data_IF_680033108117
#
_entry.id   IF_680033108117
#
_cell.length_a   1.000
_cell.length_b   1.000
_cell.length_c   1.000
_cell.angle_alpha   90.00
_cell.angle_beta   90.00
_cell.angle_gamma   90.00
#
_symmetry.space_group_name_H-M   'P 1'
#
loop_
_entity.id
_entity.type
_entity.pdbx_description
1 polymer ?
#
# COMPACT_ATOMS: atom_id res chain seq x y z
N UNK A 1 5.15 -6.13 27.74
CA UNK A 1 5.72 -7.45 27.79
C UNK A 1 4.50 -8.57 27.88
N UNK A 2 4.99 -9.35 26.78
CA UNK A 2 3.74 -10.17 25.97
C UNK A 2 4.52 -11.57 25.49
N UNK A 3 4.45 -12.94 26.10
CA UNK A 3 5.24 -14.27 25.89
C UNK A 3 4.77 -14.62 24.83
N UNK A 4 5.15 -14.86 23.81
CA UNK A 4 4.69 -15.73 22.71
C UNK A 4 5.60 -17.31 22.76
N UNK A 5 4.81 -18.01 23.40
CA UNK A 5 5.43 -19.54 23.54
C UNK A 5 5.23 -19.74 22.00
N UNK A 6 6.28 -21.03 21.58
CA UNK A 6 6.51 -21.42 20.66
C UNK A 6 5.51 -22.42 20.03
N UNK A 7 5.14 -22.80 19.08
CA UNK A 7 4.34 -24.43 19.26
C UNK A 7 3.81 -24.89 17.18
N UNK A 8 4.78 -25.35 17.02
CA UNK A 8 4.64 -26.49 16.17
C UNK A 8 4.27 -26.50 14.41
N UNK A 9 5.00 -26.32 13.72
CA UNK A 9 5.07 -26.33 12.43
C UNK A 9 4.50 -28.11 12.09
N UNK A 10 3.58 -28.15 11.09
CA UNK A 10 3.29 -28.99 10.22
C UNK A 10 4.20 -28.83 8.43
N UNK A 11 4.77 -29.63 8.03
CA UNK A 11 5.69 -29.14 6.64
C UNK A 11 4.80 -29.48 5.62
N UNK A 12 4.79 -28.19 5.03
CA UNK A 12 4.19 -27.77 3.94
C UNK A 12 5.44 -27.97 2.64
N UNK A 13 4.94 -28.51 1.60
CA UNK A 13 5.83 -29.75 0.57
C UNK A 13 6.80 -28.04 -0.28
N UNK A 14 7.63 -28.82 -0.74
CA UNK A 14 9.15 -28.07 -1.15
C UNK A 14 8.62 -27.00 -2.25
N UNK A 15 8.59 -25.12 -1.75
CA UNK A 15 9.17 -24.59 -2.12
C UNK A 15 10.70 -24.52 -3.14
N UNK A 16 10.77 -25.38 -3.80
CA UNK A 16 12.57 -24.96 -3.99
C UNK A 16 12.86 -23.57 -4.61
N UNK A 17 13.06 -22.89 -3.24
CA UNK A 17 13.97 -21.51 -3.38
C UNK A 17 14.79 -21.74 -4.10
N UNK A 18 14.31 -21.08 -5.42
CA UNK A 18 15.68 -20.65 -6.56
C UNK A 18 16.44 -19.71 -5.67
N UNK A 19 17.28 -21.01 -5.88
CA UNK A 19 19.02 -20.08 -5.78
C UNK A 19 19.04 -18.58 -5.81
N UNK A 20 18.89 -17.27 -4.73
CA UNK A 20 19.80 -16.42 -4.68
C UNK A 20 20.84 -16.36 -5.24
N UNK A 21 21.02 -16.52 -6.37
CA UNK A 21 22.20 -16.03 -7.13
C UNK A 21 22.54 -14.56 -6.96
N UNK A 22 23.08 -14.38 -5.46
CA UNK A 22 23.84 -13.30 -5.20
C UNK A 22 24.83 -12.62 -6.22
N UNK A 23 24.44 -11.99 -6.99
CA UNK A 23 25.11 -11.40 -8.36
C UNK A 23 26.36 -10.22 -6.91
N UNK A 24 27.20 -10.67 -6.57
CA UNK A 24 27.97 -9.76 -5.63
C UNK A 24 28.51 -8.70 -7.00
N UNK A 25 27.70 -8.20 -7.38
CA UNK A 25 27.69 -6.78 -8.12
C UNK A 25 29.10 -6.14 -7.49
N UNK A 26 30.26 -6.21 -7.91
CA UNK A 26 31.32 -4.96 -7.09
C UNK A 26 30.47 -3.56 -7.77
N UNK A 27 30.29 -2.46 -6.59
CA UNK A 27 30.02 -1.41 -6.47
C UNK A 27 31.43 -0.68 -6.85
N UNK A 28 31.90 -0.21 -7.84
CA UNK A 28 32.66 0.70 -8.46
C UNK A 28 33.82 1.69 -7.03
N UNK A 29 34.89 1.23 -6.81
CA UNK A 29 35.19 2.47 -6.24
C UNK A 29 35.68 3.30 -6.36
N UNK A 30 34.97 4.87 -6.24
CA UNK A 30 34.88 6.02 -6.56
C UNK A 30 35.36 7.01 -5.54
N UNK A 31 36.73 7.60 -5.60
CA UNK A 31 37.47 8.60 -5.26
C UNK A 31 36.54 9.89 -5.41
N UNK A 32 36.54 10.70 -4.10
CA UNK A 32 36.24 11.98 -3.94
C UNK A 32 37.18 12.82 -4.95
N UNK A 33 36.57 13.77 -5.66
CA UNK A 33 37.05 14.75 -6.66
C UNK A 33 37.72 15.84 -5.75
N UNK A 34 39.03 15.90 -6.59
CA UNK A 34 39.80 17.06 -6.36
C UNK A 34 39.75 18.18 -6.71
N UNK A 35 39.18 18.69 -8.03
CA UNK A 35 38.91 19.49 -8.50
C UNK A 35 37.63 19.72 -9.58
N UNK A 36 37.03 20.64 -10.23
CA UNK A 36 35.74 20.66 -10.40
C UNK A 36 35.18 20.11 -11.71
N UNK A 37 36.60 19.84 -12.40
CA UNK A 37 36.50 19.21 -13.81
C UNK A 37 36.36 17.25 -13.26
N UNK A 38 37.01 17.48 -12.91
CA UNK A 38 36.50 15.84 -11.84
C UNK A 38 34.99 15.46 -11.21
N UNK A 39 34.61 16.34 -10.48
CA UNK A 39 33.43 16.82 -9.90
C UNK A 39 31.98 17.07 -11.29
N UNK A 40 32.11 17.10 -12.12
CA UNK A 40 32.25 17.85 -13.40
C UNK A 40 31.71 16.16 -13.90
N UNK A 41 32.78 15.59 -14.45
CA UNK A 41 32.82 14.19 -14.85
C UNK A 41 31.64 12.95 -14.09
N UNK A 42 32.32 13.15 -12.43
CA UNK A 42 31.28 12.17 -11.71
C UNK A 42 29.44 12.96 -11.69
N UNK A 43 29.02 13.99 -11.45
CA UNK A 43 28.18 14.37 -12.06
C UNK A 43 27.65 13.84 -13.17
N UNK A 44 28.14 14.07 -14.38
CA UNK A 44 27.39 13.39 -15.32
C UNK A 44 27.32 11.90 -15.23
N UNK A 45 28.52 10.63 -15.05
CA UNK A 45 28.07 9.66 -14.31
C UNK A 45 27.23 9.54 -13.57
N UNK A 46 27.06 9.78 -12.51
CA UNK A 46 25.69 10.14 -11.77
C UNK A 46 24.37 10.24 -12.22
N UNK A 47 24.26 11.40 -13.38
CA UNK A 47 23.05 11.15 -14.03
C UNK A 47 22.69 9.92 -15.25
N UNK A 48 24.13 9.51 -15.41
CA UNK A 48 23.85 8.58 -16.86
C UNK A 48 23.23 7.39 -15.97
N UNK A 49 23.90 7.23 -14.58
CA UNK A 49 23.26 5.92 -13.98
C UNK A 49 21.96 6.29 -13.30
N UNK A 50 21.57 7.49 -12.74
CA UNK A 50 20.14 7.20 -12.72
C UNK A 50 19.56 7.68 -13.54
N UNK A 51 19.54 7.96 -14.59
CA UNK A 51 18.44 7.83 -16.09
C UNK A 51 18.69 6.13 -16.34
N UNK A 52 19.92 5.39 -16.30
CA UNK A 52 19.51 3.85 -16.57
C UNK A 52 18.85 3.53 -15.85
N UNK A 53 18.61 3.36 -14.38
CA UNK A 53 18.01 3.05 -13.25
C UNK A 53 16.20 3.38 -13.47
N UNK A 54 16.26 4.23 -13.74
CA UNK A 54 14.53 4.99 -14.19
C UNK A 54 14.17 4.20 -15.12
N UNK A 55 14.83 4.38 -16.34
CA UNK A 55 14.51 2.94 -17.32
C UNK A 55 13.94 1.60 -16.99
N UNK A 56 15.31 1.17 -16.43
CA UNK A 56 15.02 -0.30 -15.47
C UNK A 56 13.63 -0.50 -15.16
N UNK A 57 13.59 0.45 -13.78
CA UNK A 57 11.95 0.29 -13.16
C UNK A 57 10.92 0.70 -13.88
N UNK A 58 11.16 1.47 -15.12
CA UNK A 58 10.04 1.67 -15.93
C UNK A 58 9.79 0.42 -16.98
N UNK A 59 10.82 -0.10 -17.47
CA UNK A 59 10.76 -1.72 -17.91
C UNK A 59 10.12 -2.82 -16.89
N UNK A 60 10.73 -2.61 -15.74
CA UNK A 60 10.32 -4.05 -15.21
C UNK A 60 8.57 -3.82 -14.90
N UNK A 61 8.43 -2.32 -14.16
CA UNK A 61 6.86 -2.11 -13.74
C UNK A 61 5.90 -2.19 -15.00
N UNK A 62 6.32 -2.21 -16.45
CA UNK A 62 5.16 -2.21 -17.70
C UNK A 62 5.47 -3.86 -17.55
N UNK A 63 6.54 -4.84 -17.39
CA UNK A 63 6.09 -6.35 -17.14
C UNK A 63 5.46 -6.71 -16.24
N UNK A 64 5.74 -6.23 -14.44
CA UNK A 64 4.62 -6.44 -14.29
C UNK A 64 2.98 -6.27 -14.07
N UNK A 65 3.08 -5.29 -15.01
CA UNK A 65 1.66 -4.55 -15.55
C UNK A 65 0.60 -5.45 -16.59
N UNK A 66 1.54 -6.29 -17.18
CA UNK A 66 1.61 -6.88 -18.56
C UNK A 66 0.84 -8.28 -18.00
N UNK A 67 2.40 -8.84 -16.93
CA UNK A 67 1.75 -10.53 -16.10
C UNK A 67 0.41 -10.62 -15.28
N UNK A 68 0.11 -9.38 -14.79
CA UNK A 68 -1.13 -9.16 -14.15
C UNK A 68 -2.57 -8.71 -14.95
N UNK A 69 -1.78 -8.35 -16.28
CA UNK A 69 -3.50 -8.58 -17.49
C UNK A 69 -3.49 -9.97 -17.47
N UNK A 70 -2.25 -10.65 -18.34
CA UNK A 70 -2.55 -12.09 -18.70
C UNK A 70 -2.91 -12.73 -17.36
N UNK A 71 -2.77 -12.70 -16.68
CA UNK A 71 -3.22 -13.26 -15.10
C UNK A 71 -4.89 -12.88 -14.95
N UNK A 72 -5.33 -11.54 -15.30
CA UNK A 72 -6.39 -11.32 -14.78
C UNK A 72 -7.07 -11.92 -16.20
N UNK A 73 -7.07 -11.79 -17.92
CA UNK A 73 -7.64 -12.44 -18.70
C UNK A 73 -7.74 -13.99 -18.24
N UNK A 74 -6.82 -14.91 -17.48
CA UNK A 74 -6.75 -16.38 -17.92
C UNK A 74 -7.52 -16.32 -16.77
N UNK A 75 -7.73 -15.96 -15.26
CA UNK A 75 -8.90 -15.97 -14.48
C UNK A 75 -10.52 -15.57 -14.95
N UNK A 76 -10.25 -14.40 -15.65
CA UNK A 76 -11.90 -14.20 -16.30
C UNK A 76 -12.57 -15.06 -16.33
N UNK A 77 -12.67 -15.88 -17.44
CA UNK A 77 -13.89 -16.98 -17.36
C UNK A 77 -13.81 -17.76 -16.44
N UNK A 78 -12.97 -18.06 -15.04
CA UNK A 78 -13.24 -18.88 -13.99
C UNK A 78 -14.03 -18.47 -13.33
N UNK A 79 -13.91 -16.88 -13.19
CA UNK A 79 -14.69 -16.19 -12.30
C UNK A 79 -15.48 -15.96 -12.64
N UNK A 80 -16.12 -15.68 -14.03
CA UNK A 80 -17.56 -15.77 -14.53
C UNK A 80 -18.66 -16.85 -14.28
N UNK A 81 -17.70 -18.00 -14.56
CA UNK A 81 -18.19 -19.65 -14.28
C UNK A 81 -18.22 -19.58 -12.22
N UNK A 82 -17.52 -19.06 -11.46
CA UNK A 82 -17.33 -19.82 -10.39
C UNK A 82 -19.13 -18.21 -9.83
N UNK A 83 -19.21 -17.44 -10.30
CA UNK A 83 -20.24 -15.94 -9.90
C UNK A 83 -21.34 -16.87 -10.72
N UNK A 84 -21.64 -17.59 -11.53
CA UNK A 84 -22.49 -18.06 -12.19
C UNK A 84 -23.33 -19.20 -11.74
N UNK A 85 -21.99 -20.61 -10.70
CA UNK A 85 -22.52 -21.26 -10.43
C UNK A 85 -22.95 -20.80 -8.70
N UNK A 86 -22.45 -19.92 -8.09
CA UNK A 86 -22.74 -19.65 -6.89
C UNK A 86 -23.85 -18.80 -6.87
N UNK A 87 -24.34 -17.61 -7.40
CA UNK A 87 -25.82 -17.42 -7.92
C UNK A 87 -26.45 -18.62 -7.95
N UNK A 88 -26.28 -19.71 -9.05
CA UNK A 88 -27.50 -20.83 -9.02
C UNK A 88 -27.56 -21.78 -7.56
N UNK A 89 -25.83 -21.78 -7.32
CA UNK A 89 -26.56 -22.44 -5.62
C UNK A 89 -27.42 -21.69 -4.75
N UNK A 90 -26.58 -20.36 -5.06
CA UNK A 90 -27.74 -19.13 -3.70
C UNK A 90 -28.90 -19.24 -3.71
N UNK A 91 -29.52 -18.97 -5.19
CA UNK A 91 -30.85 -19.32 -5.66
C UNK A 91 -31.85 -20.66 -4.88
N UNK A 92 -30.63 -21.25 -5.61
CA UNK A 92 -31.39 -23.03 -4.92
C UNK A 92 -31.47 -22.92 -3.64
N UNK A 93 -30.48 -22.50 -2.71
CA UNK A 93 -30.77 -22.67 -1.28
C UNK A 93 -31.71 -21.54 -0.76
N UNK A 94 -31.89 -20.91 -1.28
CA UNK A 94 -33.17 -19.54 -0.80
C UNK A 94 -34.52 -20.52 -1.40
N UNK A 95 -34.63 -21.07 -2.35
CA UNK A 95 -35.86 -21.36 -2.91
C UNK A 95 -36.14 -22.72 -1.98
N UNK A 96 -35.13 -23.16 -1.62
CA UNK A 96 -35.39 -24.60 -0.72
C UNK A 96 -34.96 -24.85 0.76
N UNK A 97 -34.83 -23.27 1.25
CA UNK A 97 -34.32 -23.48 2.33
C UNK A 97 -35.13 -23.88 3.44
N UNK A 98 -36.06 -23.93 3.99
CA UNK A 98 -37.04 -24.73 4.79
C UNK A 98 -36.47 -26.43 4.46
N UNK A 99 -36.57 -26.93 2.76
CA UNK A 99 -36.49 -28.24 2.92
C UNK A 99 -35.10 -28.66 3.50
N UNK A 100 -33.60 -28.01 3.20
CA UNK A 100 -33.32 -28.27 3.48
C UNK A 100 -32.39 -27.75 4.87
N UNK A 101 -33.27 -27.45 5.62
CA UNK A 101 -32.81 -27.28 7.21
C UNK A 101 -33.77 -28.13 8.19
N UNK A 102 -34.89 -29.20 7.77
CA UNK A 102 -35.63 -30.21 8.10
C UNK A 102 -36.69 -29.24 9.15
N UNK A 103 -37.72 -29.82 9.40
CA UNK A 103 -39.19 -29.24 9.88
C UNK A 103 -38.67 -28.95 11.88
N UNK A 104 -37.08 -29.62 12.04
CA UNK A 104 -37.12 -29.55 13.46
C UNK A 104 -35.82 -28.96 14.19
N UNK A 105 -35.65 -27.60 14.17
CA UNK A 105 -34.84 -27.06 14.89
C UNK A 105 -33.96 -26.16 13.91
N UNK A 106 -33.56 -25.13 14.51
CA UNK A 106 -32.69 -24.10 13.41
C UNK A 106 -31.26 -24.80 12.95
N UNK A 107 -31.06 -25.93 11.89
CA UNK A 107 -29.59 -25.88 11.54
C UNK A 107 -29.54 -24.88 10.64
N UNK A 108 -28.71 -23.74 11.21
CA UNK A 108 -27.58 -22.59 10.49
C UNK A 108 -26.82 -23.37 10.02
N UNK A 109 -26.77 -24.77 9.54
CA UNK A 109 -25.66 -25.27 8.43
C UNK A 109 -25.76 -26.68 7.95
N UNK A 110 -25.34 -26.62 6.48
CA UNK A 110 -25.77 -28.08 5.64
C UNK A 110 -24.20 -28.36 5.36
N UNK A 111 -23.48 -29.68 5.67
CA UNK A 111 -22.94 -29.90 5.16
C UNK A 111 -22.58 -31.30 4.44
N UNK A 112 -21.77 -30.71 2.84
CA UNK A 112 -21.98 -32.10 1.92
C UNK A 112 -20.70 -32.03 1.25
N UNK A 113 -20.50 -33.10 0.89
CA UNK A 113 -19.41 -33.60 0.54
C UNK A 113 -17.99 -33.07 -0.09
N UNK A 114 -18.31 -31.65 -0.48
CA UNK A 114 -17.55 -30.87 -1.55
C UNK A 114 -17.36 -29.33 -0.77
N UNK A 115 -17.98 -29.13 0.42
CA UNK A 115 -18.46 -28.03 0.98
C UNK A 115 -19.56 -27.77 1.75
N UNK A 116 -19.68 -26.65 2.86
CA UNK A 116 -20.46 -26.49 3.66
C UNK A 116 -21.31 -24.85 2.97
N UNK A 117 -22.68 -25.00 3.13
CA UNK A 117 -23.57 -24.32 3.51
C UNK A 117 -23.76 -23.53 4.99
N UNK A 118 -23.51 -22.25 4.89
CA UNK A 118 -24.17 -21.61 6.17
C UNK A 118 -24.98 -20.89 5.86
N UNK A 119 -26.31 -20.49 7.13
CA UNK A 119 -27.24 -19.52 7.06
C UNK A 119 -27.04 -18.72 8.25
N UNK A 120 -26.01 -17.26 7.87
CA UNK A 120 -25.70 -16.88 8.69
C UNK A 120 -26.11 -15.57 8.68
N UNK A 121 -27.64 -15.06 9.57
CA UNK A 121 -27.67 -13.61 9.76
C UNK A 121 -27.28 -12.99 10.73
N UNK A 122 -26.41 -12.44 9.52
CA UNK A 122 -25.63 -10.70 9.91
C UNK A 122 -26.50 -9.69 10.54
N UNK A 123 -26.35 -9.74 11.94
CA UNK A 123 -27.43 -8.79 12.75
C UNK A 123 -26.64 -7.04 12.17
N UNK A 124 -25.16 -7.35 11.89
CA UNK A 124 -24.70 -5.84 11.68
C UNK A 124 -25.28 -5.10 10.31
N UNK A 125 -25.67 -5.99 9.34
CA UNK A 125 -26.43 -5.64 8.36
C UNK A 125 -25.21 -4.60 7.17
N UNK A 126 -25.47 -3.90 6.13
CA UNK A 126 -24.65 -2.94 5.46
C UNK A 126 -25.22 -2.05 5.86
N UNK A 127 -24.76 -0.65 6.57
CA UNK A 127 -25.34 0.38 6.51
C UNK A 127 -24.94 1.21 5.32
N UNK A 128 -25.69 2.06 4.89
CA UNK A 128 -25.26 2.35 3.71
C UNK A 128 -25.25 4.01 4.12
N UNK A 129 -24.63 5.09 4.45
CA UNK A 129 -24.74 6.50 4.44
C UNK A 129 -24.31 7.04 3.39
N UNK A 130 -25.13 7.58 2.86
CA UNK A 130 -25.02 8.36 1.44
C UNK A 130 -24.48 10.01 1.75
N UNK A 131 -24.64 10.69 2.60
CA UNK A 131 -24.29 11.95 3.58
C UNK A 131 -23.32 11.43 4.43
N UNK A 132 -22.23 10.83 4.71
CA UNK A 132 -21.23 10.56 5.44
C UNK A 132 -21.27 11.94 6.73
N UNK A 133 -21.16 13.53 6.12
CA UNK A 133 -21.06 14.41 6.90
C UNK A 133 -21.75 14.98 7.39
N UNK A 134 -23.48 14.57 6.69
CA UNK A 134 -24.74 15.01 6.89
C UNK A 134 -24.50 14.01 8.31
N UNK A 135 -24.61 12.87 8.24
CA UNK A 135 -24.65 11.81 9.34
C UNK A 135 -23.82 12.09 10.71
N UNK A 136 -22.82 12.78 10.34
CA UNK A 136 -21.74 12.94 11.34
C UNK A 136 -22.15 13.79 12.46
N UNK A 137 -22.63 15.35 11.78
CA UNK A 137 -23.45 16.53 12.00
C UNK A 137 -24.59 15.64 13.15
N UNK A 138 -25.48 14.78 12.43
CA UNK A 138 -26.68 14.59 12.99
C UNK A 138 -26.47 13.62 14.38
N UNK A 139 -25.25 12.26 14.45
CA UNK A 139 -24.70 12.50 15.87
C UNK A 139 -24.00 12.78 16.51
N UNK A 140 -23.46 14.47 16.54
CA UNK A 140 -22.73 15.75 17.06
C UNK A 140 -24.02 15.68 18.41
N UNK A 141 -24.99 16.03 17.47
CA UNK A 141 -26.27 16.77 18.01
C UNK A 141 -27.15 15.74 18.96
N UNK A 142 -27.03 14.60 19.27
CA UNK A 142 -27.34 13.11 19.34
C UNK A 142 -26.51 12.88 21.22
N UNK A 143 -27.55 12.93 22.25
CA UNK A 143 -26.55 12.65 23.11
C UNK A 143 -26.07 10.67 23.00
N UNK A 144 -24.58 10.88 23.22
CA UNK A 144 -23.93 9.75 22.97
C UNK A 144 -23.11 9.51 21.58
N UNK A 145 -24.08 10.47 20.74
CA UNK A 145 -23.68 9.97 19.39
C UNK A 145 -22.19 9.96 18.86
N UNK A 146 -21.11 11.33 19.43
CA UNK A 146 -20.28 11.37 19.42
C UNK A 146 -19.21 9.87 19.80
N UNK A 147 -19.56 8.76 20.23
CA UNK A 147 -18.79 8.16 20.77
C UNK A 147 -18.53 7.28 18.93
N UNK A 148 -19.91 7.37 18.38
CA UNK A 148 -19.67 6.63 17.09
C UNK A 148 -19.27 7.21 16.23
N UNK A 149 -18.21 8.46 16.49
CA UNK A 149 -17.68 9.05 14.93
C UNK A 149 -16.61 9.39 15.79
N UNK A 150 -15.74 8.92 14.24
CA UNK A 150 -13.79 8.60 14.86
C UNK A 150 -13.34 9.96 14.43
N UNK A 151 -12.73 10.79 15.23
CA UNK A 151 -11.95 11.80 14.86
C UNK A 151 -10.34 11.78 14.62
N UNK A 152 -10.29 12.41 13.94
CA UNK A 152 -8.70 12.20 13.70
C UNK A 152 -7.92 13.47 13.56
N UNK A 153 -6.82 13.60 14.91
CA UNK A 153 -6.56 15.09 14.97
C UNK A 153 -4.78 14.97 14.27
N UNK A 154 -4.35 15.97 13.50
CA UNK A 154 -3.33 15.95 12.69
C UNK A 154 -2.43 17.62 13.04
N UNK A 155 -1.42 17.86 13.47
CA UNK A 155 -0.96 19.04 13.10
C UNK A 155 -0.19 19.68 11.73
N UNK A 156 -1.06 21.12 10.91
CA UNK A 156 -0.85 21.04 9.95
C UNK A 156 0.59 21.69 10.32
N UNK A 157 1.77 20.80 9.83
CA UNK A 157 2.84 21.12 10.13
C UNK A 157 3.82 22.45 9.03
N UNK A 158 3.32 23.03 8.01
CA UNK A 158 3.59 23.76 6.84
C UNK A 158 2.73 25.34 7.73
N UNK A 159 1.40 25.61 8.49
CA UNK A 159 1.10 26.33 8.77
C UNK A 159 1.86 26.97 10.05
N UNK A 160 1.92 25.49 11.01
CA UNK A 160 2.70 26.22 12.09
C UNK A 160 4.06 26.57 12.29
N UNK A 161 4.79 25.68 11.14
CA UNK A 161 6.01 26.44 10.51
C UNK A 161 6.12 28.31 10.98
N UNK A 162 5.13 28.58 9.94
CA UNK A 162 4.58 30.37 9.61
C UNK A 162 3.76 31.26 10.44
N UNK A 163 3.49 30.19 12.00
CA UNK A 163 2.63 30.70 12.89
C UNK A 163 3.81 31.11 13.79
N UNK A 164 2.92 32.51 14.64
CA UNK A 164 3.62 32.99 15.97
C UNK A 164 3.56 32.20 16.93
N UNK A 165 2.36 31.42 16.58
CA UNK A 165 2.56 30.51 17.90
C UNK A 165 3.43 29.22 18.01
N UNK A 166 4.07 28.90 17.14
CA UNK A 166 5.40 28.05 16.84
C UNK A 166 6.15 28.72 18.58
N UNK A 167 6.53 29.46 18.29
CA UNK A 167 7.28 30.00 19.46
C UNK A 167 6.56 29.77 21.44
N UNK A 168 5.40 29.21 21.26
CA UNK A 168 4.54 29.06 23.03
C UNK A 168 5.02 27.83 22.72
N UNK A 169 4.99 27.18 22.01
CA UNK A 169 4.38 25.32 22.13
C UNK A 169 6.05 24.44 21.71
N UNK A 170 6.40 24.40 23.33
CA UNK A 170 7.79 23.76 23.50
C UNK A 170 7.79 22.41 23.19
N UNK A 171 7.00 21.34 22.90
CA UNK A 171 7.32 20.22 22.29
C UNK A 171 7.52 20.05 21.20
N UNK A 172 7.81 20.98 19.93
CA UNK A 172 7.88 21.47 18.49
C UNK A 172 9.04 22.20 18.73
N UNK A 173 10.45 21.79 17.96
CA UNK A 173 11.56 22.34 17.49
C UNK A 173 11.67 22.13 16.23
N UNK A 174 12.02 23.15 15.47
CA UNK A 174 12.31 23.53 13.97
C UNK A 174 13.62 23.11 14.04
N UNK A 175 14.31 21.86 13.47
CA UNK A 175 15.81 21.43 12.93
C UNK A 175 15.47 22.23 11.53
N UNK A 176 16.85 22.94 11.73
CA UNK A 176 18.01 23.27 10.56
C UNK A 176 18.59 22.53 9.75
N UNK A 177 18.58 21.77 9.30
CA UNK A 177 19.64 20.98 7.91
C UNK A 177 20.25 21.83 6.83
N UNK A 178 21.92 21.78 6.88
CA UNK A 178 22.41 21.93 5.60
C UNK A 178 22.05 21.15 4.99
N UNK A 179 21.89 20.97 3.75
CA UNK A 179 21.60 20.67 2.77
C UNK A 179 21.85 20.77 0.88
N UNK A 180 23.08 19.76 0.34
CA UNK A 180 23.49 20.20 -1.20
C UNK A 180 22.33 19.22 -1.28
N UNK A 181 22.08 19.69 -2.56
CA UNK A 181 21.26 19.22 -3.68
C UNK A 181 22.10 18.79 -5.24
N UNK A 182 21.64 17.91 -5.52
CA UNK A 182 21.92 17.78 -7.04
C UNK A 182 21.06 16.91 -7.80
N UNK A 183 20.78 17.55 -9.11
CA UNK A 183 19.45 17.82 -9.95
C UNK A 183 19.87 17.35 -11.22
N UNK A 184 19.28 16.82 -12.01
CA UNK A 184 19.99 16.28 -13.56
C UNK A 184 19.07 17.36 -14.50
N UNK A 185 18.90 17.50 -15.41
CA UNK A 185 17.86 18.31 -16.17
C UNK A 185 17.57 16.54 -16.78
N UNK A 186 16.09 16.80 -17.36
CA UNK A 186 15.23 15.54 -17.65
C UNK A 186 15.23 15.68 -19.06
N UNK A 187 15.09 16.80 -19.61
CA UNK A 187 15.23 17.01 -21.42
C UNK A 187 16.48 17.93 -21.88
N UNK A 188 16.75 18.16 -22.85
CA UNK A 188 17.95 19.03 -23.28
C UNK A 188 17.62 20.37 -23.00
N UNK A 189 15.73 20.85 -23.22
CA UNK A 189 15.41 21.82 -23.27
C UNK A 189 15.94 22.49 -21.54
N UNK A 190 16.08 21.67 -20.80
CA UNK A 190 16.57 21.71 -18.61
C UNK A 190 17.95 22.53 -18.91
N UNK A 191 18.80 21.77 -19.86
CA UNK A 191 20.11 22.28 -19.66
C UNK A 191 20.05 24.14 -19.96
N UNK A 192 19.30 24.27 -20.73
CA UNK A 192 20.00 25.53 -20.56
C UNK A 192 19.07 26.72 -19.66
N UNK A 193 18.33 26.16 -18.93
CA UNK A 193 18.04 27.00 -17.99
C UNK A 193 18.70 26.92 -16.35
N UNK A 194 19.52 26.44 -16.12
CA UNK A 194 20.68 26.18 -15.20
C UNK A 194 20.36 25.50 -13.76
N UNK A 195 21.32 24.40 -13.69
CA UNK A 195 20.51 23.28 -12.50
C UNK A 195 20.04 23.90 -11.74
N UNK A 196 18.77 23.58 -11.54
CA UNK A 196 18.47 24.46 -10.05
C UNK A 196 17.81 22.99 -9.30
N UNK A 197 18.03 23.20 -7.90
CA UNK A 197 18.90 21.96 -6.73
C UNK A 197 17.44 21.71 -6.28
N UNK A 198 17.28 19.88 -6.07
CA UNK A 198 16.43 19.42 -5.06
C UNK A 198 16.73 18.51 -3.86
N UNK A 199 16.65 18.16 -2.41
CA UNK A 199 17.67 18.10 -1.81
C UNK A 199 17.26 16.09 -1.72
N UNK A 200 18.48 15.53 -1.86
CA UNK A 200 19.21 14.27 -1.56
C UNK A 200 19.61 14.81 0.17
N UNK A 201 18.41 14.60 1.31
CA UNK A 201 19.08 14.43 2.25
C UNK A 201 20.26 13.66 2.97
N UNK A 202 21.59 13.90 3.27
CA UNK A 202 22.54 13.67 3.82
C UNK A 202 22.55 14.17 5.27
N UNK A 203 22.47 13.70 6.68
CA UNK A 203 22.84 14.57 7.76
C UNK A 203 24.91 14.37 7.35
N UNK A 204 25.13 15.47 7.73
CA UNK A 204 26.48 15.93 8.06
C UNK A 204 26.82 16.37 9.92
N UNK A 205 27.16 14.92 10.09
CA UNK A 205 27.50 15.59 11.82
C UNK A 205 28.68 16.46 11.78
#
# INVERSE_FOLDING_TARGET
MLVVLAGDNPPIGGVTVAQETAIQQEVPEVTAPTSVEELEELLRQLGEAARRIEHINARTARRIAREQQSAAEELRPFKALYDLLSGLIFDYVIANRDVLTKENGTPTQVRLRQGTIKFISDTTGTLVIDDEDGAIKALEGIAGGRELVKTTKSIIKDQLKRSPLLELITQVRVVYKKTVAISFPKTDSDIRQGITISPIKRELS
#
